data_IF_674762359792
#
_entry.id   IF_674762359792
#
_cell.length_a   1.000
_cell.length_b   1.000
_cell.length_c   1.000
_cell.angle_alpha   90.00
_cell.angle_beta   90.00
_cell.angle_gamma   90.00
#
_symmetry.space_group_name_H-M   'P 1'
#
loop_
_entity.id
_entity.type
_entity.pdbx_description
1 polymer ?
#
# COMPACT_ATOMS: atom_id res chain seq x y z
N UNK A 1 -5.16 48.26 3.18
CA UNK A 1 -4.34 47.05 3.97
C UNK A 1 -4.74 45.63 3.67
N UNK A 2 -5.86 45.42 4.07
CA UNK A 2 -6.80 43.95 3.83
C UNK A 2 -6.34 43.19 2.60
N UNK A 3 -6.77 44.30 1.34
CA UNK A 3 -6.66 43.11 -0.06
C UNK A 3 -5.31 43.04 -0.17
N UNK A 4 -4.10 43.82 -0.39
CA UNK A 4 -2.70 43.67 -0.03
C UNK A 4 -2.30 42.12 0.82
N UNK A 5 -3.04 42.26 1.78
CA UNK A 5 -2.66 41.14 2.40
C UNK A 5 -2.85 39.89 2.01
N UNK A 6 -4.32 40.08 1.66
CA UNK A 6 -5.40 38.62 0.51
C UNK A 6 -4.50 38.13 -0.74
N UNK A 7 -4.22 39.05 -1.18
CA UNK A 7 -3.26 38.89 -2.50
C UNK A 7 -1.68 38.13 -1.85
N UNK A 8 -1.03 38.61 -1.35
CA UNK A 8 0.05 37.79 -0.31
C UNK A 8 -0.22 36.84 -0.33
N UNK A 9 -1.41 36.39 0.42
CA UNK A 9 -1.21 34.98 0.84
C UNK A 9 -1.78 33.93 -0.17
N UNK A 10 -2.42 34.44 -1.02
CA UNK A 10 -2.89 33.79 -2.44
C UNK A 10 -1.68 33.58 -3.31
N UNK A 11 -0.76 34.11 -3.39
CA UNK A 11 0.63 34.03 -4.03
C UNK A 11 1.38 33.10 -3.34
N UNK A 12 1.36 32.95 -2.03
CA UNK A 12 2.09 32.00 -1.30
C UNK A 12 1.47 31.23 -1.40
N UNK A 13 -0.18 30.68 -1.49
CA UNK A 13 -0.80 29.65 -1.72
C UNK A 13 -0.63 28.92 -3.11
N UNK A 14 -0.54 29.32 -3.95
CA UNK A 14 -0.17 29.09 -5.31
C UNK A 14 0.97 28.33 -5.70
N UNK A 15 2.14 29.15 -4.92
CA UNK A 15 3.60 28.89 -4.96
C UNK A 15 3.62 27.67 -4.40
N UNK A 16 3.12 27.68 -2.82
CA UNK A 16 3.17 26.54 -2.49
C UNK A 16 2.33 25.01 -2.72
N UNK A 17 1.48 25.52 -3.66
CA UNK A 17 0.32 24.55 -4.23
C UNK A 17 0.99 24.01 -5.43
N UNK A 18 2.00 24.68 -6.23
CA UNK A 18 2.79 24.69 -7.33
C UNK A 18 4.00 23.80 -7.00
N UNK A 19 4.95 24.04 -5.73
CA UNK A 19 6.03 23.59 -5.23
C UNK A 19 5.43 21.82 -4.74
N UNK A 20 4.21 21.86 -4.64
CA UNK A 20 3.75 20.61 -3.96
C UNK A 20 3.01 19.83 -4.96
N UNK A 21 3.11 20.23 -6.15
CA UNK A 21 2.03 19.57 -6.91
C UNK A 21 2.15 18.11 -7.15
N UNK A 22 2.87 17.53 -6.88
CA UNK A 22 3.03 16.08 -6.62
C UNK A 22 2.62 15.56 -5.68
N UNK A 23 2.25 16.33 -4.24
CA UNK A 23 1.04 16.20 -3.27
C UNK A 23 -0.50 15.92 -3.67
N UNK A 24 -0.54 16.96 -5.13
CA UNK A 24 -2.11 17.60 -5.46
C UNK A 24 -2.54 16.74 -6.25
N UNK A 25 -1.03 16.09 -7.24
CA UNK A 25 -1.41 14.97 -8.28
C UNK A 25 -2.53 13.85 -7.79
N UNK A 26 -3.07 13.74 -6.63
CA UNK A 26 -2.98 12.39 -5.93
C UNK A 26 -4.44 12.41 -6.23
N UNK A 27 -5.46 12.92 -6.82
CA UNK A 27 -6.80 12.66 -7.69
C UNK A 27 -6.77 11.35 -8.32
N UNK A 28 -6.18 10.69 -7.89
CA UNK A 28 -6.74 9.30 -9.05
C UNK A 28 -7.22 8.45 -8.56
N UNK A 29 -8.46 8.12 -8.99
CA UNK A 29 -9.38 7.21 -8.41
C UNK A 29 -8.88 5.88 -9.19
N UNK A 30 -8.97 5.07 -8.36
CA UNK A 30 -8.18 3.75 -7.95
C UNK A 30 -8.82 2.81 -9.02
N UNK A 31 -8.30 2.61 -10.34
CA UNK A 31 -9.18 1.86 -11.48
C UNK A 31 -8.46 0.04 -11.05
N UNK A 32 -9.12 -0.85 -11.16
CA UNK A 32 -9.00 -2.00 -10.75
C UNK A 32 -7.77 -3.18 -11.62
N UNK A 33 -8.18 -2.26 -12.66
CA UNK A 33 -7.33 -3.00 -13.99
C UNK A 33 -5.78 -1.95 -13.91
N UNK A 34 -5.41 -0.86 -12.92
CA UNK A 34 -4.61 0.18 -12.81
C UNK A 34 -3.90 -0.02 -11.67
N UNK A 35 -4.38 -1.01 -10.51
CA UNK A 35 -4.02 -1.13 -9.28
C UNK A 35 -3.50 -2.25 -9.20
N UNK A 36 -2.52 -2.73 -7.99
CA UNK A 36 -1.98 -3.57 -7.84
C UNK A 36 -2.08 -3.47 -6.06
N UNK A 37 -2.18 -5.11 -5.90
CA UNK A 37 -2.37 -4.96 -3.88
C UNK A 37 -0.68 -5.68 -4.25
N UNK A 38 0.11 -4.93 -3.35
CA UNK A 38 1.33 -5.80 -2.56
C UNK A 38 1.57 -6.13 -1.29
N UNK A 39 1.54 -7.35 -1.08
CA UNK A 39 2.04 -7.58 0.23
C UNK A 39 3.31 -7.73 0.48
N UNK A 40 3.98 -7.30 0.96
CA UNK A 40 5.48 -7.58 1.65
C UNK A 40 5.47 -8.49 2.48
N UNK A 41 6.50 -9.61 2.72
CA UNK A 41 7.42 -10.18 3.05
C UNK A 41 6.68 -10.94 4.36
N UNK A 42 4.94 -11.22 4.65
CA UNK A 42 4.47 -11.65 5.20
C UNK A 42 4.69 -13.13 5.76
N UNK A 43 6.05 -13.37 6.57
CA UNK A 43 6.79 -14.55 6.51
C UNK A 43 6.87 -15.38 7.96
N UNK A 44 6.40 -16.43 8.18
CA UNK A 44 6.55 -17.30 9.23
C UNK A 44 7.61 -17.00 10.21
N UNK A 45 8.51 -16.85 10.18
CA UNK A 45 9.73 -16.44 10.97
C UNK A 45 9.82 -14.67 11.35
N UNK A 46 9.39 -14.16 10.48
CA UNK A 46 8.87 -12.58 10.24
C UNK A 46 7.91 -11.62 10.99
N UNK A 47 6.77 -12.51 10.95
CA UNK A 47 5.72 -12.07 11.57
C UNK A 47 5.65 -11.87 12.94
N UNK A 48 6.02 -13.07 13.46
CA UNK A 48 5.98 -13.45 15.03
C UNK A 48 6.22 -12.32 16.03
N UNK A 49 7.30 -11.47 15.40
CA UNK A 49 8.21 -10.40 16.20
C UNK A 49 7.27 -9.22 15.60
N UNK A 50 6.45 -8.85 15.45
CA UNK A 50 5.47 -7.85 15.05
C UNK A 50 4.52 -7.19 15.94
N UNK A 51 4.74 -6.63 16.87
CA UNK A 51 3.33 -6.14 17.68
C UNK A 51 1.89 -6.17 17.03
N UNK A 52 1.57 -7.05 17.35
CA UNK A 52 -0.30 -6.80 17.21
C UNK A 52 -0.22 -7.38 15.19
N UNK A 53 0.41 -8.52 15.12
CA UNK A 53 0.26 -9.02 13.51
C UNK A 53 -0.81 -8.89 13.74
N UNK A 54 -1.43 -10.21 14.70
CA UNK A 54 -2.76 -10.97 13.79
C UNK A 54 -4.10 -9.90 13.27
N UNK A 55 -4.05 -8.46 14.32
CA UNK A 55 -4.93 -7.37 13.10
C UNK A 55 -4.20 -6.91 11.93
N UNK A 56 -2.85 -7.03 11.93
CA UNK A 56 -2.38 -6.34 10.60
C UNK A 56 -2.80 -7.69 9.51
N UNK A 57 -2.77 -9.09 9.88
CA UNK A 57 -3.08 -10.01 9.17
C UNK A 57 -4.38 -9.83 8.77
N UNK A 58 -5.25 -9.43 9.62
CA UNK A 58 -6.61 -9.98 9.48
C UNK A 58 -7.24 -8.04 8.57
N UNK A 59 -6.19 -7.41 8.91
CA UNK A 59 -6.55 -6.16 7.68
C UNK A 59 -6.06 -6.52 6.37
N UNK A 60 -4.76 -7.09 6.10
CA UNK A 60 -4.68 -7.42 4.87
C UNK A 60 -5.55 -8.56 4.34
N UNK A 61 -6.13 -9.54 5.03
CA UNK A 61 -7.12 -9.95 4.53
C UNK A 61 -8.23 -9.36 3.68
N UNK A 62 -8.59 -8.59 4.64
CA UNK A 62 -10.08 -7.89 3.92
C UNK A 62 -9.58 -7.36 2.72
N UNK A 63 -8.61 -6.68 2.62
CA UNK A 63 -7.93 -6.06 1.32
C UNK A 63 -7.78 -7.20 0.27
N UNK A 64 -7.27 -8.13 0.73
CA UNK A 64 -7.06 -9.36 -0.36
C UNK A 64 -8.48 -9.74 -0.82
N UNK A 65 -9.64 -9.73 0.26
CA UNK A 65 -11.04 -10.46 -0.51
C UNK A 65 -11.51 -9.31 -1.20
N UNK A 66 -11.19 -7.57 -0.86
CA UNK A 66 -11.83 -6.58 -1.99
C UNK A 66 -10.90 -7.02 -3.17
N UNK A 67 -9.89 -7.11 -3.33
CA UNK A 67 -9.24 -7.24 -4.87
C UNK A 67 -9.55 -8.18 -5.25
N UNK A 68 -9.90 -9.37 -4.56
CA UNK A 68 -10.37 -10.87 -5.54
C UNK A 68 -11.90 -10.38 -6.03
N UNK A 69 -12.49 -9.79 -5.24
CA UNK A 69 -13.91 -9.46 -5.16
C UNK A 69 -14.43 -8.39 -6.75
N UNK A 70 -13.05 -7.58 -6.17
CA UNK A 70 -13.56 -6.19 -7.44
C UNK A 70 -12.15 -6.59 -8.57
N UNK A 71 -11.79 -7.64 -8.60
CA UNK A 71 -10.74 -8.26 -10.08
C UNK A 71 -9.67 -7.31 -10.11
N UNK A 72 -8.67 -6.78 -8.58
CA UNK A 72 -7.39 -6.33 -8.21
C UNK A 72 -6.68 -7.11 -8.23
N UNK A 73 -5.35 -7.31 -9.32
CA UNK A 73 -4.16 -8.38 -9.18
C UNK A 73 -3.61 -7.70 -7.93
N UNK A 74 -3.11 -9.22 -7.37
CA UNK A 74 -2.57 -9.19 -6.07
C UNK A 74 -1.26 -9.40 -6.35
N UNK A 75 0.03 -9.38 -5.35
CA UNK A 75 1.69 -9.71 -5.52
C UNK A 75 1.68 -9.99 -4.49
N UNK A 76 2.78 -11.04 -4.24
CA UNK A 76 3.48 -11.12 -2.92
C UNK A 76 4.76 -11.26 -2.84
N UNK A 77 5.61 -10.51 -1.90
CA UNK A 77 7.39 -10.87 -2.10
C UNK A 77 7.64 -11.65 -0.53
N UNK A 78 8.16 -12.72 -0.57
CA UNK A 78 9.22 -13.34 0.22
C UNK A 78 10.59 -12.84 0.01
N UNK A 79 11.40 -12.50 1.10
CA UNK A 79 12.25 -12.48 1.73
C UNK A 79 13.08 -13.67 1.95
N UNK A 80 14.48 -14.16 0.98
CA UNK A 80 15.16 -15.48 1.14
C UNK A 80 14.18 -16.17 2.12
N UNK A 81 13.24 -16.87 1.11
CA UNK A 81 12.21 -17.74 1.88
C UNK A 81 13.28 -18.92 2.38
N UNK A 82 14.00 -19.80 2.48
CA UNK A 82 14.96 -20.36 2.76
C UNK A 82 15.50 -20.31 4.03
N UNK A 83 15.54 -19.21 4.22
CA UNK A 83 15.94 -18.75 5.46
C UNK A 83 14.85 -18.47 6.27
N UNK A 84 13.81 -17.43 6.00
CA UNK A 84 13.00 -16.77 7.06
C UNK A 84 11.55 -17.54 6.38
N UNK A 85 11.42 -18.82 5.74
CA UNK A 85 10.43 -19.21 6.32
C UNK A 85 9.17 -18.71 4.68
N UNK A 86 8.09 -19.68 4.47
CA UNK A 86 7.57 -19.02 3.46
C UNK A 86 6.10 -17.81 4.00
N UNK A 87 5.32 -17.26 3.09
CA UNK A 87 4.56 -16.12 3.72
C UNK A 87 3.13 -17.22 4.40
N UNK A 88 2.85 -16.93 5.39
CA UNK A 88 1.64 -17.01 6.03
C UNK A 88 0.47 -17.80 5.17
N UNK A 89 0.37 -19.05 5.63
CA UNK A 89 -1.20 -19.90 4.98
C UNK A 89 -2.60 -18.94 5.25
N UNK A 90 -2.97 -18.14 6.37
CA UNK A 90 -3.75 -17.50 6.49
C UNK A 90 -3.85 -16.22 5.21
N UNK A 91 -2.60 -15.83 4.91
CA UNK A 91 -2.69 -14.68 3.42
C UNK A 91 -3.09 -15.83 2.47
N UNK A 92 -2.16 -16.93 1.92
CA UNK A 92 -2.30 -17.58 0.58
C UNK A 92 -3.49 -18.42 0.29
N UNK A 93 -4.04 -18.39 0.99
CA UNK A 93 -5.64 -19.65 1.15
C UNK A 93 -5.80 -19.89 -0.40
N UNK A 94 -4.97 -21.38 -0.73
CA UNK A 94 -5.31 -21.72 -1.91
C UNK A 94 -5.67 -20.80 -3.52
N UNK A 95 -4.95 -19.60 -3.19
CA UNK A 95 -5.14 -18.37 -4.49
C UNK A 95 -3.63 -18.63 -5.74
N UNK A 96 -3.96 -17.82 -6.92
CA UNK A 96 -3.12 -18.06 -7.43
C UNK A 96 -2.69 -16.77 -7.44
N UNK A 97 -1.69 -16.59 -6.54
CA UNK A 97 -1.04 -14.72 -6.75
C UNK A 97 0.47 -14.92 -7.66
N UNK A 98 1.09 -13.85 -7.80
CA UNK A 98 2.25 -13.71 -8.43
C UNK A 98 3.20 -13.65 -7.29
N UNK A 99 4.16 -14.38 -7.29
CA UNK A 99 5.39 -14.31 -6.11
C UNK A 99 5.96 -13.70 -6.80
N UNK A 100 7.60 -12.92 -5.86
CA UNK A 100 8.32 -12.30 -5.83
C UNK A 100 9.83 -12.87 -5.13
N UNK A 101 10.40 -14.32 -4.85
CA UNK A 101 11.55 -14.67 -4.16
C UNK A 101 12.59 -12.99 -4.32
N UNK A 102 13.60 -12.54 -2.84
CA UNK A 102 14.27 -11.15 -3.24
C UNK A 102 15.50 -11.56 -1.89
N UNK A 103 16.73 -10.86 -2.78
CA UNK A 103 17.97 -10.81 -1.24
C UNK A 103 17.56 -9.39 -0.87
N UNK A 104 17.37 -8.65 -1.95
CA UNK A 104 17.26 -6.90 -1.82
C UNK A 104 15.92 -6.99 -0.52
N UNK A 105 15.98 -5.62 0.12
CA UNK A 105 14.88 -4.98 1.06
C UNK A 105 13.88 -4.61 -0.02
N UNK A 106 14.50 -3.36 -0.88
CA UNK A 106 13.57 -3.54 -2.11
C UNK A 106 13.36 -3.75 -3.13
N UNK A 107 11.74 -4.65 -2.98
CA UNK A 107 11.00 -5.24 -4.57
C UNK A 107 11.30 -4.52 -5.66
N UNK A 108 11.56 -3.25 -5.71
CA UNK A 108 12.15 -2.77 -7.10
C UNK A 108 13.09 -3.51 -7.18
N UNK A 109 14.02 -3.91 -6.81
CA UNK A 109 15.24 -4.71 -6.93
C UNK A 109 15.50 -6.09 -8.07
N UNK A 110 14.05 -6.23 -7.57
CA UNK A 110 13.70 -7.50 -8.39
C UNK A 110 13.30 -7.66 -9.67
N UNK A 111 14.14 -8.25 -10.66
CA UNK A 111 13.58 -7.82 -12.45
C UNK A 111 12.81 -8.35 -12.74
N UNK A 112 12.19 -9.12 -11.90
CA UNK A 112 10.67 -10.00 -12.37
C UNK A 112 9.69 -9.55 -11.76
N UNK A 113 9.89 -8.43 -11.01
CA UNK A 113 8.75 -7.18 -10.17
C UNK A 113 8.98 -6.35 -10.95
N UNK A 114 9.76 -6.10 -11.35
CA UNK A 114 9.66 -4.69 -12.57
C UNK A 114 8.73 -4.88 -13.64
N UNK A 115 9.42 -5.94 -14.30
CA UNK A 115 8.88 -6.61 -15.55
C UNK A 115 7.38 -6.98 -15.26
N UNK A 116 7.17 -7.30 -14.52
CA UNK A 116 5.54 -7.50 -13.84
C UNK A 116 4.64 -5.97 -13.79
N UNK A 117 5.33 -4.91 -13.10
CA UNK A 117 4.55 -4.01 -12.97
C UNK A 117 4.37 -2.93 -14.71
N UNK A 118 5.62 -3.29 -15.26
CA UNK A 118 5.58 -2.74 -16.61
C UNK A 118 4.42 -3.24 -17.64
N UNK A 119 4.32 -4.59 -17.41
CA UNK A 119 3.58 -5.62 -18.31
C UNK A 119 2.20 -5.07 -18.11
N UNK A 120 1.70 -4.94 -16.87
CA UNK A 120 0.40 -4.86 -16.64
C UNK A 120 0.24 -3.38 -16.35
N UNK A 121 1.17 -2.61 -16.86
CA UNK A 121 1.18 -0.83 -16.92
C UNK A 121 0.10 -0.68 -15.67
N UNK A 122 0.50 -0.88 -14.55
CA UNK A 122 0.11 0.04 -12.86
C UNK A 122 0.10 1.35 -12.96
N UNK A 123 -0.73 1.47 -12.02
CA UNK A 123 -0.29 3.21 -11.86
C UNK A 123 -0.45 3.37 -10.71
N UNK A 124 -1.31 2.16 -9.74
CA UNK A 124 -1.00 2.60 -8.46
C UNK A 124 -1.63 1.04 -7.80
N UNK A 125 -0.05 1.16 -6.29
CA UNK A 125 0.20 0.35 -6.25
C UNK A 125 -0.22 0.84 -4.46
N UNK A 126 -0.99 -0.60 -3.63
CA UNK A 126 -1.50 -0.52 -2.35
C UNK A 126 -0.28 -1.19 -1.72
N UNK A 127 0.68 -0.82 -0.73
CA UNK A 127 1.65 -1.52 0.03
C UNK A 127 0.90 -1.90 1.04
N UNK A 128 1.27 -3.09 1.28
CA UNK A 128 1.02 -3.56 3.07
C UNK A 128 2.11 -4.29 3.27
N UNK A 129 1.88 -5.40 4.52
CA UNK A 129 3.04 -6.10 5.09
C UNK A 129 4.10 -5.64 6.08
N UNK A 130 5.52 -6.23 6.22
CA UNK A 130 6.14 -5.78 7.25
C UNK A 130 7.60 -5.76 6.37
N UNK A 131 8.45 -5.49 7.35
CA UNK A 131 9.15 -4.69 7.93
C UNK A 131 8.28 -2.91 7.07
N UNK A 132 7.78 -1.88 7.87
CA UNK A 132 7.53 -0.53 7.31
C UNK A 132 8.98 0.04 7.02
N UNK A 133 9.46 0.24 8.30
CA UNK A 133 10.95 0.77 7.90
C UNK A 133 11.97 0.00 7.21
N UNK A 134 12.07 -0.85 6.75
CA UNK A 134 12.94 -1.68 5.96
C UNK A 134 12.67 -1.94 3.98
N UNK A 135 11.72 -3.22 4.46
CA UNK A 135 11.49 -3.62 2.77
C UNK A 135 10.52 -2.40 2.24
N UNK A 136 9.28 -2.07 3.34
CA UNK A 136 8.38 -1.15 2.81
C UNK A 136 8.54 0.06 2.00
N UNK A 137 9.42 0.42 3.13
CA UNK A 137 10.35 1.88 3.34
C UNK A 137 11.25 2.09 1.96
N UNK A 138 12.02 1.49 1.87
CA UNK A 138 13.12 1.00 0.53
C UNK A 138 12.24 0.71 -0.75
N UNK A 139 11.24 -0.05 -0.87
CA UNK A 139 10.23 -0.41 -2.04
C UNK A 139 9.52 0.58 -2.61
N UNK A 140 8.81 1.04 -1.55
CA UNK A 140 7.85 2.68 -1.92
C UNK A 140 8.66 3.22 -2.21
N UNK A 141 9.79 4.01 -1.56
CA UNK A 141 10.78 5.23 -1.96
C UNK A 141 11.33 4.92 -3.38
N UNK A 142 11.40 3.60 -3.46
CA UNK A 142 12.09 3.21 -5.01
C UNK A 142 11.02 3.60 -6.31
N UNK A 143 9.71 2.70 -5.92
CA UNK A 143 8.76 3.04 -6.79
C UNK A 143 7.85 4.37 -7.17
N UNK A 144 8.32 5.22 -6.36
CA UNK A 144 7.82 6.76 -6.36
C UNK A 144 8.78 7.46 -7.44
N UNK A 145 9.89 6.79 -7.15
CA UNK A 145 10.54 7.43 -7.77
C UNK A 145 10.25 6.59 -9.81
N UNK A 146 9.76 6.18 -9.65
CA UNK A 146 9.16 5.74 -11.19
C UNK A 146 7.86 6.22 -11.62
N UNK A 147 7.51 7.20 -10.76
CA UNK A 147 5.84 8.14 -11.02
C UNK A 147 4.22 7.06 -11.48
N UNK A 148 4.42 5.92 -9.87
CA UNK A 148 3.62 5.35 -9.45
C UNK A 148 2.97 6.22 -8.13
N UNK A 149 1.83 5.90 -8.24
CA UNK A 149 1.14 6.07 -7.06
C UNK A 149 1.06 4.79 -5.98
N UNK A 150 1.41 5.79 -5.11
CA UNK A 150 1.92 4.82 -3.71
C UNK A 150 0.90 5.46 -2.35
N UNK A 151 0.11 3.81 -2.25
CA UNK A 151 -0.69 4.18 -1.21
C UNK A 151 -0.28 3.30 0.06
N UNK A 152 -0.49 3.56 1.13
CA UNK A 152 -0.10 2.88 2.23
C UNK A 152 -1.38 2.84 3.53
N UNK A 153 -1.55 1.89 3.90
CA UNK A 153 -2.44 1.37 4.92
C UNK A 153 -2.21 1.18 5.99
N UNK A 154 -2.17 2.49 7.13
CA UNK A 154 -1.49 2.13 8.10
C UNK A 154 -1.50 0.67 9.16
N UNK A 155 -2.84 0.45 9.21
CA UNK A 155 -3.17 -0.27 9.77
C UNK A 155 -3.34 -1.59 9.42
N UNK A 156 -2.46 -1.93 8.16
CA UNK A 156 -2.44 -3.17 7.38
C UNK A 156 -0.83 -3.36 7.56
N UNK A 157 0.32 -2.27 7.87
CA UNK A 157 1.95 -2.09 8.09
C UNK A 157 1.98 -2.32 9.41
N UNK A 158 3.65 -2.87 9.71
CA UNK A 158 4.06 -3.12 10.97
C UNK A 158 5.13 -3.15 11.02
N UNK A 159 6.31 -3.01 12.20
CA UNK A 159 7.48 -3.39 12.33
C UNK A 159 7.63 -3.82 13.82
N UNK A 160 8.75 -4.22 14.27
CA UNK A 160 8.98 -4.70 15.61
C UNK A 160 9.00 -3.47 16.72
N UNK A 161 9.73 -2.36 16.65
CA UNK A 161 9.09 -1.63 17.44
C UNK A 161 8.40 -0.10 17.02
N UNK A 162 7.40 0.26 17.49
CA UNK A 162 6.56 1.10 16.91
C UNK A 162 7.14 2.53 16.74
N UNK A 163 8.30 2.66 17.22
CA UNK A 163 9.05 4.39 16.74
C UNK A 163 9.45 3.89 15.76
N UNK A 164 10.53 3.01 14.95
CA UNK A 164 10.43 2.24 13.62
C UNK A 164 9.75 2.42 12.61
N UNK A 165 8.15 2.15 13.22
CA UNK A 165 7.13 1.84 12.30
C UNK A 165 6.59 3.41 12.39
N UNK A 166 6.43 4.57 13.34
CA UNK A 166 5.72 5.46 13.14
C UNK A 166 6.39 6.58 12.05
N UNK A 167 8.12 6.33 12.50
CA UNK A 167 9.21 7.41 11.51
C UNK A 167 9.14 6.96 10.76
N UNK A 168 8.93 5.34 10.12
CA UNK A 168 9.55 4.98 8.71
C UNK A 168 7.75 5.78 8.35
N UNK A 169 6.65 5.00 8.62
CA UNK A 169 5.21 5.88 7.65
C UNK A 169 5.12 7.58 7.76
N UNK A 170 5.61 8.08 8.62
CA UNK A 170 5.54 9.65 8.35
C UNK A 170 6.49 10.02 6.84
N UNK A 171 7.99 9.43 7.46
CA UNK A 171 8.87 9.60 6.29
C UNK A 171 8.22 9.07 4.20
N UNK A 172 7.43 8.25 4.81
CA UNK A 172 7.14 7.59 3.55
C UNK A 172 6.16 8.68 3.01
N UNK A 173 4.90 9.37 3.50
CA UNK A 173 4.09 10.26 3.93
C UNK A 173 4.72 11.46 3.30
N UNK A 174 5.41 12.14 3.73
CA UNK A 174 6.48 13.04 2.99
C UNK A 174 6.88 12.77 1.74
N UNK A 175 7.23 11.68 1.89
CA UNK A 175 8.25 11.12 0.42
C UNK A 175 7.13 11.10 -0.69
N UNK A 176 5.56 11.73 -0.68
CA UNK A 176 4.87 11.72 -1.73
C UNK A 176 3.78 10.16 -1.59
N UNK A 177 4.40 8.61 -0.91
CA UNK A 177 3.08 7.64 -0.52
C UNK A 177 1.64 8.53 0.00
N UNK A 178 0.42 8.23 -0.75
CA UNK A 178 -0.24 8.46 -0.23
C UNK A 178 -1.05 7.58 1.23
N UNK A 179 -0.62 8.50 2.20
CA UNK A 179 -1.28 7.77 4.10
C UNK A 179 -2.79 7.16 4.10
N UNK A 180 -3.66 6.39 3.93
CA UNK A 180 -4.52 5.93 4.37
C UNK A 180 -4.91 4.67 5.00
N UNK A 181 -6.14 4.20 5.16
CA UNK A 181 -6.02 2.48 6.25
C UNK A 181 -7.45 1.95 4.91
N UNK A 182 -7.02 0.57 5.64
CA UNK A 182 -7.89 -0.78 4.71
C UNK A 182 -8.94 -0.49 4.90
N UNK A 183 -9.97 0.32 5.15
CA UNK A 183 -11.18 0.75 5.14
C UNK A 183 -11.17 1.58 3.94
N UNK A 184 -10.52 3.10 4.26
CA UNK A 184 -10.73 3.82 3.41
C UNK A 184 -10.58 3.07 1.76
N UNK A 185 -8.98 2.53 1.73
CA UNK A 185 -8.88 2.13 0.19
C UNK A 185 -10.12 1.23 -0.36
N UNK A 186 -10.34 0.12 0.38
CA UNK A 186 -11.57 -0.86 0.16
C UNK A 186 -12.65 0.17 -0.40
N UNK A 187 -12.86 1.62 0.11
CA UNK A 187 -13.50 2.21 0.31
C UNK A 187 -13.70 2.52 -1.64
N UNK A 188 -12.51 3.66 -1.60
CA UNK A 188 -11.78 3.79 -2.51
C UNK A 188 -12.07 2.72 -3.88
N UNK A 189 -11.73 1.65 -3.80
CA UNK A 189 -11.67 1.20 -4.86
C UNK A 189 -13.24 0.41 -5.39
N UNK A 190 -13.61 0.47 -4.22
CA UNK A 190 -15.29 0.16 -4.15
C UNK A 190 -16.21 1.18 -4.96
N UNK A 191 -15.81 2.50 -4.89
CA UNK A 191 -16.26 3.77 -5.65
C UNK A 191 -17.86 4.53 -5.06
N UNK A 192 -18.64 3.35 -5.14
CA UNK A 192 -20.11 4.02 -4.55
C UNK A 192 -20.41 2.41 -4.15
N UNK A 193 -21.73 2.83 -3.52
CA UNK A 193 -22.96 1.84 -2.64
C UNK A 193 -23.58 1.56 -4.07
N UNK A 194 -23.83 1.54 -5.30
CA UNK A 194 -24.65 1.40 -6.21
C UNK A 194 -23.70 0.33 -7.19
N UNK A 195 -22.44 -0.49 -6.75
CA UNK A 195 -21.96 -1.16 -7.52
C UNK A 195 -22.83 -2.26 -7.22
N UNK A 196 -22.81 -3.06 -7.54
CA UNK A 196 -23.46 -4.58 -7.77
C UNK A 196 -22.39 -5.63 -6.46
N UNK A 197 -21.56 -5.69 -6.47
CA UNK A 197 -20.21 -5.91 -5.78
C UNK A 197 -20.92 -5.23 -3.89
N UNK A 198 -21.25 -4.15 -3.98
CA UNK A 198 -21.28 -3.46 -2.43
C UNK A 198 -21.96 -4.13 -1.47
N UNK A 199 -23.04 -4.71 -1.65
CA UNK A 199 -23.43 -6.40 -0.86
C UNK A 199 -22.23 -6.66 -0.32
N UNK A 200 -21.52 -7.22 -1.01
CA UNK A 200 -20.36 -7.97 -0.40
C UNK A 200 -18.70 -7.60 0.09
N UNK A 201 -18.51 -6.12 -0.32
CA UNK A 201 -17.80 -5.30 0.29
C UNK A 201 -18.34 -4.99 1.24
N UNK A 202 -19.58 -4.68 1.63
CA UNK A 202 -20.31 -3.94 3.04
C UNK A 202 -19.89 -5.27 3.83
N UNK A 203 -20.21 -6.60 3.49
CA UNK A 203 -19.82 -7.82 4.29
C UNK A 203 -18.31 -7.62 4.84
N UNK A 204 -17.77 -7.37 4.03
CA UNK A 204 -15.90 -7.63 4.47
C UNK A 204 -15.93 -6.18 5.47
N UNK A 205 -16.37 -5.30 5.37
CA UNK A 205 -15.87 -3.98 6.02
C UNK A 205 -16.76 -4.18 7.56
N UNK A 206 -17.72 -4.69 7.42
CA UNK A 206 -18.53 -5.24 9.01
C UNK A 206 -17.78 -6.55 9.63
N UNK A 207 -16.78 -7.29 8.75
CA UNK A 207 -16.12 -8.45 9.65
C UNK A 207 -15.77 -7.62 10.97
N UNK A 208 -15.63 -7.88 12.28
CA UNK A 208 -14.46 -7.32 13.00
C UNK A 208 -13.65 -8.82 13.75
N UNK A 209 -12.36 -7.74 13.91
CA UNK A 209 -11.02 -8.45 14.69
C UNK A 209 -11.55 -8.91 15.77
#
# INVERSE_FOLDING_TARGET
>A
MIYIYEKKINLKMDQFLKENSRLIKNNNILLENETLLLIVDVQEKLIKNIKDYQLIIFNIKKLIDTCKLLNVRIAITEQNPLKLGKTLDAIIENNEYSYFEKMEFSCSKNMNFIKYISEYNFKNIIVCGIETHICILQTCIDLLQKDLNILIPRDAMGSRHEIDNDTAFIRLALSGAVASTTESLICELCKTSSRKEFKEVSKILKTSF
#
